data_IF_292361442531
#
_entry.id   IF_292361442531
#
_cell.length_a   1.000
_cell.length_b   1.000
_cell.length_c   1.000
_cell.angle_alpha   90.00
_cell.angle_beta   90.00
_cell.angle_gamma   90.00
#
_symmetry.space_group_name_H-M   'P 1'
#
loop_
_entity.id
_entity.type
_entity.pdbx_description
1 polymer ?
#
# COMPACT_ATOMS: atom_id res chain seq x y z
N UNK A 1 -6.14 -14.27 27.07
CA UNK A 1 -6.79 -15.47 26.50
C UNK A 1 -8.07 -15.17 25.86
N UNK A 2 -7.46 -14.22 24.36
CA UNK A 2 -8.61 -13.94 23.28
C UNK A 2 -9.25 -15.55 22.86
N UNK A 3 -9.97 -15.74 23.22
CA UNK A 3 -10.46 -17.02 22.21
C UNK A 3 -11.03 -16.50 21.30
N UNK A 4 -10.57 -16.60 19.87
CA UNK A 4 -10.84 -16.41 18.57
C UNK A 4 -11.73 -18.23 18.21
N UNK A 5 -13.30 -17.98 18.67
CA UNK A 5 -14.20 -18.80 18.05
C UNK A 5 -14.24 -18.83 16.79
N UNK A 6 -13.90 -20.40 16.13
CA UNK A 6 -13.64 -20.35 15.04
C UNK A 6 -15.33 -20.40 14.50
N UNK A 7 -15.44 -20.33 13.12
CA UNK A 7 -16.90 -19.94 12.95
C UNK A 7 -16.85 -21.94 12.46
N UNK A 8 -18.24 -22.13 12.36
CA UNK A 8 -18.63 -23.57 12.05
C UNK A 8 -18.18 -23.83 10.30
N UNK A 9 -17.93 -24.72 10.20
CA UNK A 9 -17.50 -25.12 8.87
C UNK A 9 -18.30 -25.33 7.70
N UNK A 10 -19.03 -24.84 7.32
CA UNK A 10 -19.76 -25.03 6.31
C UNK A 10 -19.79 -23.47 4.90
N UNK A 11 -19.75 -23.50 4.06
CA UNK A 11 -20.19 -22.91 2.70
C UNK A 11 -19.62 -21.71 2.68
N UNK A 12 -19.46 -21.44 1.35
CA UNK A 12 -18.54 -20.29 0.65
C UNK A 12 -18.71 -18.69 1.14
N UNK A 13 -20.19 -18.62 1.28
CA UNK A 13 -20.68 -17.34 1.71
C UNK A 13 -20.22 -17.15 3.21
N UNK A 14 -19.59 -17.56 3.76
CA UNK A 14 -18.85 -17.50 4.88
C UNK A 14 -17.54 -16.45 4.93
N UNK A 15 -16.59 -16.83 3.39
CA UNK A 15 -15.64 -15.90 3.40
C UNK A 15 -15.40 -14.04 4.00
N UNK A 16 -16.59 -13.73 2.99
CA UNK A 16 -17.51 -11.95 3.00
C UNK A 16 -17.63 -11.81 4.39
N UNK A 17 -18.71 -12.62 5.08
CA UNK A 17 -19.05 -12.39 6.50
C UNK A 17 -17.67 -12.35 7.44
N UNK A 18 -17.08 -13.35 6.86
CA UNK A 18 -15.45 -13.10 8.01
C UNK A 18 -14.73 -12.41 7.83
N UNK A 19 -14.62 -11.46 6.73
CA UNK A 19 -13.99 -10.43 6.86
C UNK A 19 -14.55 -8.78 7.27
N UNK A 20 -16.20 -9.04 6.86
CA UNK A 20 -16.86 -7.99 7.62
C UNK A 20 -16.97 -8.25 9.00
N UNK A 21 -16.67 -9.46 9.88
CA UNK A 21 -16.81 -9.24 11.43
C UNK A 21 -15.44 -9.11 11.61
N UNK A 22 -14.06 -9.33 11.10
CA UNK A 22 -12.86 -9.06 11.42
C UNK A 22 -12.79 -7.46 11.24
N UNK A 23 -13.03 -6.26 10.08
CA UNK A 23 -13.31 -5.43 10.01
C UNK A 23 -14.03 -4.48 11.12
N UNK A 24 -15.22 -4.89 11.48
CA UNK A 24 -15.66 -4.33 12.91
C UNK A 24 -15.48 -4.71 13.95
N UNK A 25 -14.79 -5.53 13.97
CA UNK A 25 -13.68 -5.83 15.40
C UNK A 25 -12.58 -5.00 16.00
N UNK A 26 -11.91 -4.96 14.23
CA UNK A 26 -10.67 -4.18 14.51
C UNK A 26 -11.30 -2.46 14.93
N UNK A 27 -12.52 -2.17 14.09
CA UNK A 27 -13.01 -0.82 14.33
C UNK A 27 -13.10 -0.56 16.13
N UNK A 28 -13.70 -1.68 16.41
CA UNK A 28 -13.64 -1.40 17.89
C UNK A 28 -13.34 -1.52 18.94
N UNK A 29 -12.02 -2.43 18.50
CA UNK A 29 -10.71 -2.27 18.95
C UNK A 29 -9.52 -0.73 18.99
N UNK A 30 -9.61 -0.70 17.65
CA UNK A 30 -9.39 0.65 17.68
C UNK A 30 -9.80 2.07 18.33
N UNK A 31 -10.86 2.23 18.34
CA UNK A 31 -11.81 3.32 19.37
C UNK A 31 -11.91 2.98 20.74
N UNK A 32 -11.77 1.90 21.44
CA UNK A 32 -11.08 1.46 22.62
C UNK A 32 -10.17 1.38 22.95
N UNK A 33 -8.95 1.56 22.05
CA UNK A 33 -7.50 1.81 22.13
C UNK A 33 -6.88 3.28 22.34
N UNK A 34 -7.53 3.58 21.12
CA UNK A 34 -7.42 5.47 21.21
C UNK A 34 -8.18 6.03 22.53
N UNK A 35 -9.09 5.55 22.86
CA UNK A 35 -10.12 6.75 23.91
C UNK A 35 -9.15 5.88 25.63
N UNK A 36 -7.98 4.91 25.26
CA UNK A 36 -7.34 4.29 26.86
C UNK A 36 -8.05 3.81 27.14
N UNK A 37 -9.25 2.97 26.61
CA UNK A 37 -9.96 1.82 27.72
C UNK A 37 -10.01 0.59 27.78
N UNK A 38 -8.57 -0.01 26.55
CA UNK A 38 -7.93 -1.31 26.34
C UNK A 38 -6.26 -0.88 26.55
N UNK A 39 -5.97 -2.08 26.76
CA UNK A 39 -4.59 -1.84 26.54
C UNK A 39 -4.19 -2.59 25.25
N UNK A 40 -3.59 -2.71 24.31
CA UNK A 40 -3.03 -3.68 22.84
C UNK A 40 -2.04 -3.47 22.50
N UNK A 41 -1.22 -5.14 22.81
CA UNK A 41 -0.33 -5.40 22.56
C UNK A 41 0.64 -5.07 21.71
N UNK A 42 1.95 -4.39 21.35
CA UNK A 42 1.66 -3.98 20.27
C UNK A 42 2.13 -4.88 18.70
N UNK A 43 2.59 -5.92 18.92
CA UNK A 43 2.49 -7.00 17.80
C UNK A 43 0.95 -6.97 17.00
N UNK A 44 -0.16 -6.29 17.72
CA UNK A 44 -1.77 -6.08 17.58
C UNK A 44 -1.96 -5.06 16.74
N UNK A 45 -1.50 -3.84 16.97
CA UNK A 45 -1.59 -2.27 16.33
C UNK A 45 -1.79 -2.56 15.03
N UNK A 46 -0.56 -3.09 14.06
CA UNK A 46 -0.48 -2.74 12.82
C UNK A 46 -1.37 -3.84 11.92
N UNK A 47 -1.84 -4.49 12.92
CA UNK A 47 -3.35 -5.49 12.79
C UNK A 47 -4.42 -5.14 12.28
N UNK A 48 -4.67 -4.23 13.70
CA UNK A 48 -5.95 -3.34 13.80
C UNK A 48 -6.02 -1.96 13.15
N UNK A 49 -4.61 -1.58 12.78
CA UNK A 49 -4.81 -0.28 12.57
C UNK A 49 -5.01 -0.76 10.80
N UNK A 50 -4.28 -1.26 10.43
CA UNK A 50 -4.06 -1.73 8.72
C UNK A 50 -5.30 -2.34 8.46
N UNK A 51 -6.54 -2.97 9.26
CA UNK A 51 -8.11 -3.70 8.88
C UNK A 51 -8.95 -2.49 9.05
N UNK A 52 -8.47 -1.31 10.03
CA UNK A 52 -9.08 -0.45 10.21
C UNK A 52 -9.52 0.55 9.54
N UNK A 53 -7.91 0.84 8.43
CA UNK A 53 -7.55 1.64 7.29
C UNK A 53 -8.54 1.15 6.28
N UNK A 54 -9.02 -0.37 5.78
CA UNK A 54 -9.74 -0.64 4.84
C UNK A 54 -10.27 -0.30 4.81
N UNK A 55 -11.68 -0.40 5.81
CA UNK A 55 -12.63 0.33 5.73
C UNK A 55 -13.19 1.40 4.87
N UNK A 56 -12.36 2.25 4.22
CA UNK A 56 -12.53 3.59 3.15
C UNK A 56 -13.20 4.21 4.11
N UNK A 57 -13.58 4.36 5.23
CA UNK A 57 -14.30 5.68 6.00
C UNK A 57 -13.42 6.92 6.43
N UNK A 58 -13.79 8.00 5.65
CA UNK A 58 -13.02 9.54 6.33
C UNK A 58 -13.30 9.49 7.56
N UNK A 59 -14.00 8.95 8.37
CA UNK A 59 -13.94 9.22 10.27
C UNK A 59 -12.86 8.42 10.16
N UNK A 60 -12.47 6.95 10.25
CA UNK A 60 -11.72 6.29 10.88
C UNK A 60 -10.45 6.53 9.91
N UNK A 61 -10.06 7.16 9.08
CA UNK A 61 -8.84 7.80 8.61
C UNK A 61 -8.40 9.01 9.13
N UNK A 62 -8.99 10.29 9.15
CA UNK A 62 -8.97 11.35 9.86
C UNK A 62 -8.36 10.93 11.29
N UNK A 63 -9.78 10.05 12.31
CA UNK A 63 -8.76 9.31 13.55
C UNK A 63 -7.94 8.67 13.96
N UNK A 64 -6.86 8.04 12.60
CA UNK A 64 -5.45 7.54 12.52
C UNK A 64 -4.47 8.81 12.18
N UNK A 65 -5.08 9.37 11.28
CA UNK A 65 -4.10 10.62 11.05
C UNK A 65 -3.92 11.56 12.04
N UNK A 66 -5.49 11.80 13.06
CA UNK A 66 -5.51 12.94 14.24
C UNK A 66 -4.04 11.88 15.39
N UNK A 67 -4.15 10.74 15.55
CA UNK A 67 -3.62 10.52 16.33
C UNK A 67 -1.87 9.75 15.76
N UNK A 68 -1.79 9.80 14.26
CA UNK A 68 -0.31 9.81 13.99
C UNK A 68 0.21 11.17 14.33
N UNK A 69 -0.22 11.96 14.30
CA UNK A 69 -0.13 13.86 14.54
C UNK A 69 0.52 13.94 16.12
N UNK A 70 0.12 13.17 16.73
CA UNK A 70 0.14 13.11 18.62
C UNK A 70 0.85 12.42 18.67
N UNK A 71 1.46 11.36 18.51
CA UNK A 71 2.16 10.28 18.36
C UNK A 71 3.24 10.91 18.94
N UNK A 72 4.71 11.10 20.08
CA UNK A 72 5.56 11.34 20.02
C UNK A 72 6.40 10.13 19.56
N UNK A 73 5.97 8.75 19.91
CA UNK A 73 7.29 7.25 19.67
C UNK A 73 7.14 7.23 18.50
N UNK A 74 8.39 7.27 16.99
CA UNK A 74 8.23 7.50 15.51
C UNK A 74 8.13 6.23 14.52
N UNK A 75 8.60 4.86 15.74
CA UNK A 75 7.50 3.59 15.11
C UNK A 75 6.37 3.42 15.63
N UNK A 76 5.69 4.20 16.79
CA UNK A 76 4.18 4.16 16.16
C UNK A 76 3.87 4.64 15.68
N UNK A 77 4.24 6.02 15.12
CA UNK A 77 3.90 7.23 13.94
C UNK A 77 4.29 6.72 12.88
N UNK A 78 5.20 6.38 12.70
CA UNK A 78 5.17 5.08 11.31
C UNK A 78 4.37 4.39 11.24
N UNK A 79 3.81 3.57 12.28
CA UNK A 79 3.12 2.61 11.60
C UNK A 79 1.25 2.96 11.35
N UNK A 80 1.49 3.73 12.10
CA UNK A 80 -0.21 4.67 12.11
C UNK A 80 0.00 5.22 10.71
N UNK A 81 0.75 5.47 10.31
CA UNK A 81 1.55 6.15 8.88
C UNK A 81 0.96 5.28 7.77
N UNK A 82 1.62 4.15 7.74
CA UNK A 82 1.61 3.24 7.30
C UNK A 82 0.33 2.35 6.98
N UNK A 83 -0.43 2.51 8.01
CA UNK A 83 -1.70 2.09 7.87
C UNK A 83 -3.01 2.72 6.72
N UNK A 84 -2.21 3.91 6.83
CA UNK A 84 -3.22 5.05 5.72
C UNK A 84 -3.08 4.13 4.41
N UNK A 85 -1.92 3.91 4.17
CA UNK A 85 -1.73 3.13 2.59
C UNK A 85 -2.97 1.93 2.32
N UNK A 86 -3.08 1.89 3.39
CA UNK A 86 -4.11 0.26 2.85
C UNK A 86 -6.05 0.48 2.76
N UNK A 87 -6.08 2.02 3.06
CA UNK A 87 -7.33 2.54 2.20
C UNK A 87 -7.93 2.47 1.08
N UNK A 88 -9.26 1.95 0.57
CA UNK A 88 -9.54 1.42 -0.21
C UNK A 88 -10.40 2.64 -1.29
N UNK A 89 -10.77 3.75 -0.04
CA UNK A 89 -11.39 4.82 -1.29
C UNK A 89 -10.01 5.90 -1.64
N UNK A 90 -10.51 6.04 -3.04
CA UNK A 90 -9.65 6.79 -4.27
C UNK A 90 -9.48 8.15 -3.65
N UNK A 91 -10.20 9.18 -2.89
CA UNK A 91 -10.09 10.32 -2.23
C UNK A 91 -8.79 10.32 -0.98
N UNK A 92 -9.23 9.18 -0.66
CA UNK A 92 -8.19 9.10 0.48
C UNK A 92 -6.62 8.51 0.67
N UNK A 93 -6.95 7.79 -0.99
CA UNK A 93 -5.75 6.96 -1.34
C UNK A 93 -4.88 7.99 -2.15
N UNK A 94 -5.28 9.13 -2.69
CA UNK A 94 -4.54 10.24 -3.20
C UNK A 94 -4.21 11.17 -1.85
N UNK A 95 -4.91 11.43 -1.25
CA UNK A 95 -4.36 12.37 0.20
C UNK A 95 -3.44 11.45 0.93
N UNK A 96 -3.50 10.35 0.94
CA UNK A 96 -1.95 9.63 1.47
C UNK A 96 -0.88 9.64 0.11
N UNK A 97 -0.71 9.64 -0.98
CA UNK A 97 0.29 10.09 -1.74
C UNK A 97 0.92 11.28 -1.28
N UNK A 98 -0.33 12.51 -1.51
CA UNK A 98 0.07 13.78 -1.12
C UNK A 98 0.78 13.77 0.28
N UNK A 99 0.36 13.44 1.13
CA UNK A 99 0.66 13.32 2.86
C UNK A 99 2.17 12.75 2.89
N UNK A 100 2.71 11.25 1.95
CA UNK A 100 3.94 10.65 1.60
C UNK A 100 5.34 11.77 1.75
N UNK A 101 5.02 12.89 0.77
CA UNK A 101 5.58 13.34 0.27
C UNK A 101 5.83 15.53 1.15
N UNK A 102 4.54 14.93 2.01
CA UNK A 102 4.96 16.56 2.54
C UNK A 102 5.84 16.55 3.94
N UNK A 103 6.07 17.71 4.74
CA UNK A 103 6.77 17.72 5.61
C UNK A 103 6.22 17.17 6.69
N UNK A 104 5.06 16.56 6.78
CA UNK A 104 4.76 15.56 7.71
C UNK A 104 5.19 14.31 8.19
N UNK A 105 5.99 13.98 6.58
CA UNK A 105 6.71 12.49 6.76
C UNK A 105 7.71 13.04 6.85
N UNK A 106 9.03 12.26 7.40
CA UNK A 106 10.40 12.13 7.23
C UNK A 106 10.74 11.72 5.68
N UNK A 107 11.55 12.11 5.35
CA UNK A 107 12.61 11.85 4.02
C UNK A 107 12.76 10.84 3.75
N UNK A 108 13.05 9.81 4.40
CA UNK A 108 14.29 8.36 4.90
C UNK A 108 12.38 7.69 4.64
N UNK A 109 11.23 7.81 5.39
CA UNK A 109 10.33 7.12 5.27
C UNK A 109 8.95 7.05 4.05
N UNK A 110 9.33 8.29 3.30
CA UNK A 110 8.22 8.77 2.09
C UNK A 110 8.42 7.92 1.16
N UNK A 111 9.64 7.05 0.89
CA UNK A 111 9.48 5.60 -0.38
C UNK A 111 9.16 4.73 0.50
N UNK A 112 9.07 4.18 1.58
CA UNK A 112 8.84 2.81 2.54
C UNK A 112 7.31 2.92 2.10
N UNK A 113 6.43 4.56 2.47
CA UNK A 113 5.19 4.71 2.20
C UNK A 113 4.92 4.43 0.74
N UNK A 114 5.51 4.92 -0.34
CA UNK A 114 4.83 4.93 -1.35
C UNK A 114 5.18 3.34 -1.78
N UNK A 115 6.18 2.90 -1.52
CA UNK A 115 6.21 1.05 -2.07
C UNK A 115 5.08 0.36 -1.26
N UNK A 116 4.45 0.66 -0.31
CA UNK A 116 3.38 -0.10 0.51
C UNK A 116 1.88 0.29 -0.06
N UNK A 117 2.13 2.00 -0.38
CA UNK A 117 0.76 2.44 -1.44
C UNK A 117 0.82 1.37 -2.92
N UNK A 118 1.87 1.14 -3.59
CA UNK A 118 2.08 0.64 -4.51
C UNK A 118 1.59 -0.62 -4.72
N UNK A 119 1.59 -1.50 -3.28
CA UNK A 119 0.70 -3.27 -3.67
C UNK A 119 -0.50 -3.16 -2.98
N UNK A 120 -1.43 -1.26 -2.99
CA UNK A 120 -2.83 -1.84 -2.60
C UNK A 120 -3.79 -1.93 -3.60
N UNK A 121 -4.61 -2.59 -2.68
CA UNK A 121 -5.44 -3.81 -3.62
C UNK A 121 -6.18 -2.85 -5.23
N UNK A 122 -6.27 -1.74 -4.93
CA UNK A 122 -7.41 -0.83 -5.69
C UNK A 122 -6.39 0.26 -6.14
N UNK A 123 -5.70 -0.24 -7.74
CA UNK A 123 -5.30 0.41 -8.85
C UNK A 123 -3.97 0.83 -7.94
N UNK A 124 -3.37 0.46 -6.74
CA UNK A 124 -2.31 1.16 -5.86
C UNK A 124 -0.69 1.37 -6.58
N UNK A 125 -0.52 0.14 -7.92
CA UNK A 125 0.25 0.06 -8.66
C UNK A 125 0.90 1.79 -9.71
N UNK A 126 -0.27 1.52 -10.34
CA UNK A 126 -0.84 2.13 -11.42
C UNK A 126 -0.83 3.82 -10.54
N UNK A 127 -1.79 4.32 -9.63
CA UNK A 127 -1.92 5.34 -8.90
C UNK A 127 -0.76 5.66 -8.40
N UNK A 128 -0.25 4.64 -7.94
CA UNK A 128 1.32 5.52 -7.33
C UNK A 128 2.62 5.50 -8.64
N UNK A 129 2.42 5.11 -9.10
CA UNK A 129 3.27 5.38 -10.56
C UNK A 129 2.93 6.42 -10.81
N UNK A 130 1.85 6.92 -11.71
CA UNK A 130 1.53 8.10 -11.97
C UNK A 130 1.99 9.33 -10.89
N UNK A 131 1.62 9.16 -9.55
CA UNK A 131 2.00 10.33 -8.47
C UNK A 131 3.22 10.15 -8.36
N UNK A 132 4.49 9.20 -8.97
CA UNK A 132 5.93 9.42 -9.03
C UNK A 132 6.21 10.16 -10.18
N UNK A 133 5.91 10.05 -11.46
CA UNK A 133 6.09 10.90 -12.61
C UNK A 133 5.76 11.86 -12.50
N UNK A 134 4.63 12.48 -11.98
CA UNK A 134 4.32 13.71 -11.69
C UNK A 134 5.08 14.46 -10.85
N UNK A 135 5.51 13.88 -9.89
CA UNK A 135 6.30 14.43 -8.80
C UNK A 135 7.90 14.11 -8.89
N UNK A 136 8.41 13.68 -10.07
CA UNK A 136 9.33 13.15 -9.86
C UNK A 136 11.03 14.04 -9.50
N UNK A 137 10.65 15.98 -10.14
CA UNK A 137 11.42 16.79 -9.84
C UNK A 137 12.00 16.66 -8.72
N UNK A 138 10.82 17.02 -7.49
CA UNK A 138 11.00 16.75 -6.27
C UNK A 138 12.04 15.01 -5.90
N UNK A 139 11.22 13.84 -6.12
CA UNK A 139 12.01 12.61 -5.34
C UNK A 139 13.50 12.50 -6.25
N UNK A 140 13.84 13.02 -7.53
CA UNK A 140 15.18 13.29 -8.05
C UNK A 140 15.90 14.22 -7.17
N UNK A 141 15.52 15.33 -6.76
CA UNK A 141 16.18 16.22 -5.72
C UNK A 141 16.49 15.08 -4.82
N UNK A 142 15.28 14.84 -4.20
CA UNK A 142 15.70 14.09 -2.40
C UNK A 142 16.84 12.92 -2.40
N UNK A 143 16.53 11.86 -3.93
CA UNK A 143 16.81 10.65 -3.65
C UNK A 143 17.86 10.55 -5.23
N UNK A 144 17.80 11.31 -6.16
CA UNK A 144 19.08 11.42 -6.97
C UNK A 144 20.48 10.95 -7.00
N UNK A 145 20.86 11.79 -5.85
CA UNK A 145 22.26 11.31 -5.49
C UNK A 145 22.94 10.04 -5.71
N UNK A 146 21.72 9.24 -5.59
CA UNK A 146 21.52 7.66 -5.54
C UNK A 146 21.60 6.93 -4.15
N UNK A 147 21.80 5.12 -4.06
CA UNK A 147 21.63 5.00 -2.87
C UNK A 147 20.12 3.88 -2.82
N UNK A 148 20.05 3.73 -1.55
CA UNK A 148 18.98 2.74 -1.71
C UNK A 148 17.22 2.89 -1.79
N UNK A 149 17.18 4.69 -1.65
CA UNK A 149 15.92 5.07 -1.50
C UNK A 149 15.81 4.99 -2.56
N UNK A 150 16.66 5.22 -4.24
CA UNK A 150 16.44 5.44 -5.22
C UNK A 150 15.77 4.19 -6.35
N UNK A 151 16.78 2.83 -5.36
CA UNK A 151 16.76 1.93 -6.16
C UNK A 151 15.32 1.40 -5.64
N UNK A 152 14.93 1.57 -4.44
CA UNK A 152 13.58 0.86 -3.65
C UNK A 152 12.62 2.02 -4.81
N UNK A 153 12.68 3.12 -4.58
CA UNK A 153 11.60 3.88 -5.81
C UNK A 153 11.59 3.35 -6.80
N UNK A 154 12.77 3.54 -7.62
CA UNK A 154 11.81 2.63 -9.17
C UNK A 154 12.01 1.07 -9.34
N UNK A 155 12.04 0.58 -7.97
CA UNK A 155 11.56 -0.92 -7.54
C UNK A 155 10.24 -1.10 -7.81
N UNK A 156 9.26 0.02 -7.12
CA UNK A 156 8.11 0.09 -7.32
C UNK A 156 7.22 -0.32 -8.53
N UNK A 157 7.73 0.58 -10.08
CA UNK A 157 7.76 -0.02 -11.21
C UNK A 157 7.62 -1.07 -11.48
N UNK A 158 8.09 -2.47 -10.48
CA UNK A 158 7.71 -3.49 -10.92
C UNK A 158 6.67 -4.33 -10.37
N UNK A 159 5.98 -3.53 -9.89
CA UNK A 159 4.70 -3.71 -9.18
C UNK A 159 3.54 -3.57 -10.64
N UNK A 160 3.91 -3.34 -11.62
CA UNK A 160 3.30 -3.07 -12.92
C UNK A 160 2.54 -4.41 -13.40
N UNK A 161 1.92 -4.57 -14.22
CA UNK A 161 1.21 -5.79 -14.94
C UNK A 161 0.80 -6.15 -16.26
N UNK A 162 0.65 -4.27 -17.14
CA UNK A 162 0.45 -4.55 -18.59
C UNK A 162 1.46 -4.31 -19.31
N UNK A 163 1.97 -4.59 -20.69
CA UNK A 163 2.94 -4.14 -21.27
C UNK A 163 2.78 -2.66 -21.43
N UNK A 164 1.54 -1.76 -21.26
CA UNK A 164 1.34 -0.58 -21.84
C UNK A 164 2.12 0.42 -20.55
N UNK A 165 2.39 -0.03 -19.29
CA UNK A 165 3.03 0.05 -18.34
C UNK A 165 4.74 -0.02 -18.48
N UNK A 166 5.01 -1.12 -18.69
CA UNK A 166 6.30 -1.54 -19.43
C UNK A 166 7.00 -1.21 -20.29
N UNK A 167 5.97 -0.46 -21.37
CA UNK A 167 6.53 0.75 -22.26
C UNK A 167 6.11 2.34 -22.08
N UNK A 168 5.69 2.34 -20.69
CA UNK A 168 5.81 3.53 -20.02
C UNK A 168 6.70 3.84 -19.21
N UNK A 169 7.29 2.97 -18.15
CA UNK A 169 8.08 2.64 -17.42
C UNK A 169 9.81 2.96 -17.97
N UNK A 170 9.75 2.33 -19.48
CA UNK A 170 10.95 2.32 -19.90
C UNK A 170 11.27 3.59 -20.81
N UNK A 171 9.84 4.23 -21.25
CA UNK A 171 10.05 5.61 -22.38
C UNK A 171 10.17 7.27 -21.07
N UNK A 172 9.89 6.61 -19.74
CA UNK A 172 9.59 7.76 -19.18
C UNK A 172 11.69 7.53 -18.34
N UNK A 173 12.06 6.95 -18.14
CA UNK A 173 13.70 6.11 -17.73
C UNK A 173 14.47 6.76 -18.74
N UNK A 174 14.17 6.34 -20.18
CA UNK A 174 14.81 7.03 -20.96
C UNK A 174 15.25 8.16 -20.97
N UNK A 175 13.97 9.19 -20.69
CA UNK A 175 13.97 10.82 -20.64
C UNK A 175 14.88 11.01 -19.49
N UNK A 176 14.19 10.50 -18.37
CA UNK A 176 14.87 10.89 -17.07
C UNK A 176 16.44 9.66 -16.53
N UNK A 177 17.02 9.33 -16.70
CA UNK A 177 18.61 8.73 -16.57
C UNK A 177 18.41 8.47 -14.99
N UNK A 178 18.39 7.16 -14.87
CA UNK A 178 19.07 6.99 -13.20
C UNK A 178 20.24 5.82 -13.44
N UNK A 179 21.50 6.87 -13.39
CA UNK A 179 22.45 5.32 -13.50
C UNK A 179 22.97 4.66 -12.18
N UNK A 180 22.60 5.45 -10.94
CA UNK A 180 22.64 4.41 -9.53
C UNK A 180 21.33 3.73 -9.68
N UNK A 181 20.30 3.40 -9.91
CA UNK A 181 19.33 2.46 -10.07
C UNK A 181 19.29 2.02 -11.37
N UNK A 182 19.99 1.71 -12.16
CA UNK A 182 19.69 0.93 -13.61
C UNK A 182 19.77 -0.52 -13.40
N UNK A 183 20.07 -0.98 -12.85
CA UNK A 183 20.05 -2.15 -12.54
C UNK A 183 18.39 -2.84 -12.26
N UNK A 184 17.66 -2.23 -11.18
CA UNK A 184 17.06 -2.13 -10.57
C UNK A 184 15.94 -1.62 -11.90
N UNK A 185 16.17 -0.89 -12.82
CA UNK A 185 15.19 -0.67 -13.60
C UNK A 185 15.12 -2.15 -14.55
N UNK A 186 16.00 -2.30 -15.03
CA UNK A 186 16.21 -3.58 -15.62
C UNK A 186 15.41 -4.86 -15.07
N UNK A 187 15.42 -5.18 -13.54
CA UNK A 187 15.06 -6.08 -12.74
C UNK A 187 13.75 -5.41 -13.23
N UNK A 188 13.25 -3.94 -12.71
CA UNK A 188 11.59 -4.10 -12.66
C UNK A 188 11.31 -4.14 -14.02
N UNK A 189 11.19 -4.25 -14.85
CA UNK A 189 11.15 -4.28 -16.32
C UNK A 189 10.82 -5.72 -16.71
N UNK A 190 12.28 -6.53 -16.41
CA UNK A 190 11.91 -8.33 -16.11
C UNK A 190 10.70 -8.63 -15.44
N UNK A 191 10.48 -8.29 -14.39
CA UNK A 191 9.35 -8.15 -13.63
C UNK A 191 7.82 -8.35 -14.56
N UNK A 192 7.96 -6.87 -14.79
CA UNK A 192 6.51 -6.72 -15.46
C UNK A 192 6.26 -7.61 -16.75
N UNK A 193 7.62 -7.42 -17.52
CA UNK A 193 7.11 -9.20 -18.45
C UNK A 193 6.80 -10.03 -18.10
N UNK A 194 7.45 -10.73 -17.13
CA UNK A 194 7.54 -11.84 -16.49
C UNK A 194 5.43 -12.07 -16.00
N UNK A 195 4.94 -11.04 -15.20
CA UNK A 195 3.54 -10.49 -14.66
C UNK A 195 2.65 -10.42 -16.33
N UNK A 196 3.04 -10.35 -16.86
CA UNK A 196 2.21 -10.45 -18.43
C UNK A 196 2.08 -11.59 -19.37
N UNK A 197 3.28 -12.24 -19.34
CA UNK A 197 3.57 -13.56 -20.33
C UNK A 197 2.84 -14.37 -19.12
N UNK A 198 2.54 -14.62 -17.65
CA UNK A 198 1.89 -15.26 -16.52
C UNK A 198 0.33 -14.87 -17.09
N UNK A 199 -0.18 -13.83 -16.77
CA UNK A 199 -1.35 -13.19 -17.08
C UNK A 199 -1.77 -14.00 -19.08
N UNK A 200 -1.03 -13.52 -19.63
CA UNK A 200 -1.62 -14.02 -20.92
C UNK A 200 -1.50 -15.53 -21.32
N UNK A 201 -0.92 -16.27 -20.75
CA UNK A 201 -1.03 -17.84 -20.15
C UNK A 201 -2.03 -18.15 -19.34
N UNK A 202 -2.70 -17.20 -18.42
CA UNK A 202 -3.59 -18.26 -17.10
C UNK A 202 -4.91 -17.71 -17.23
N UNK A 203 -5.24 -16.46 -18.07
CA UNK A 203 -6.44 -15.70 -18.51
C UNK A 203 -7.59 -16.30 -18.73
N UNK A 204 -7.73 -17.19 -19.17
CA UNK A 204 -8.45 -17.84 -19.99
C UNK A 204 -9.15 -19.60 -18.95
N UNK A 205 -8.16 -19.96 -18.20
CA UNK A 205 -8.20 -20.78 -16.52
C UNK A 205 -9.02 -20.04 -15.77
N UNK A 206 -8.38 -18.65 -15.63
CA UNK A 206 -9.02 -18.35 -14.30
C UNK A 206 -10.36 -17.51 -14.75
N UNK A 207 -10.61 -16.87 -16.05
CA UNK A 207 -12.14 -16.57 -16.49
C UNK A 207 -12.88 -17.71 -16.52
N UNK A 208 -12.49 -19.09 -16.85
CA UNK A 208 -13.02 -20.38 -16.65
C UNK A 208 -13.50 -20.80 -15.35
N UNK A 209 -12.63 -20.79 -14.45
CA UNK A 209 -12.70 -20.85 -12.81
C UNK A 209 -13.34 -19.90 -12.62
N UNK A 210 -13.48 -18.70 -12.69
CA UNK A 210 -14.34 -17.72 -12.38
C UNK A 210 -16.28 -17.95 -12.58
N UNK A 211 -16.42 -18.10 -14.04
CA UNK A 211 -17.74 -18.13 -14.86
C UNK A 211 -18.38 -19.72 -14.06
N UNK A 212 -17.43 -20.66 -13.48
CA UNK A 212 -18.00 -21.79 -13.02
C UNK A 212 -18.56 -21.64 -11.28
N UNK A 213 -18.64 -21.00 -11.15
CA UNK A 213 -19.24 -20.42 -9.98
C UNK A 213 -20.44 -19.57 -9.42
#
# INVERSE_FOLDING_TARGET
FLMIRRPPRSTPLYSSSASDVYKRQSLELLEQFFSDKISLAPELRSIVYNLSAQTGDKSIYNLILDRARKEQLQEEKLRLYASLCRVENDELFNKTLQLSISDEIRTQDTVSLLSLMSVNRNNGAEATWDFIKSNWALLDERYGSGGFAMMRLVGITGNLLTKSDYDNVQGFFNDHPIESAYRTLQQSLERIDANVAWLEHHIDEIESLLNSR
#
